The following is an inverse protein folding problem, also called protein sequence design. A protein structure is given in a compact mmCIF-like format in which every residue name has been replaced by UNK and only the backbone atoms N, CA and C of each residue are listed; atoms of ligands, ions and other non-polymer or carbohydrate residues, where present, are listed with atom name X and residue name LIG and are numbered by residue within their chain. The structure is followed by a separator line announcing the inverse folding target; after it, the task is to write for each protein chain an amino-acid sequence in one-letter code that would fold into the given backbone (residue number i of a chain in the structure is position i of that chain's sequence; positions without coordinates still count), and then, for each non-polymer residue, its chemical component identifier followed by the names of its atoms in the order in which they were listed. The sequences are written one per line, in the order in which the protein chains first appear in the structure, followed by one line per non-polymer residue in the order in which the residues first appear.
data_IF_320391862958
#
_entry.id   IF_320391862958
#
_cell.length_a   1.000
_cell.length_b   1.000
_cell.length_c   1.000
_cell.angle_alpha   90.00
_cell.angle_beta   90.00
_cell.angle_gamma   90.00
#
_symmetry.space_group_name_H-M   'P 1'
#
loop_
_entity.id
_entity.type
_entity.pdbx_description
1 polymer ?
#
# COMPACT_ATOMS: atom_id res chain seq x y z
N UNK A 1 -9.18 -17.98 -0.52
CA UNK A 1 -7.32 -17.86 -0.52
C UNK A 1 -6.74 -18.71 -1.80
N UNK A 2 -6.99 -19.53 -1.76
CA UNK A 2 -6.61 -20.86 -3.23
C UNK A 2 -6.41 -20.19 -4.52
N UNK A 3 -6.90 -18.53 -4.97
CA UNK A 3 -6.13 -18.19 -5.58
C UNK A 3 -5.26 -17.25 -5.71
N UNK A 4 -5.31 -16.85 -4.42
CA UNK A 4 -3.93 -15.59 -4.18
C UNK A 4 -2.78 -15.99 -3.70
N UNK A 5 -2.36 -16.90 -3.29
CA UNK A 5 -1.02 -17.84 -3.03
C UNK A 5 -0.24 -17.84 -3.94
N UNK A 6 -1.45 -18.80 -5.20
CA UNK A 6 0.07 -19.18 -6.21
C UNK A 6 0.41 -17.97 -7.46
N UNK A 7 -0.80 -16.56 -6.61
CA UNK A 7 -0.66 -15.34 -7.89
C UNK A 7 1.03 -14.87 -7.01
N UNK A 8 0.93 -15.20 -5.75
CA UNK A 8 1.44 -14.24 -4.91
C UNK A 8 3.45 -14.76 -4.53
N UNK A 9 3.16 -16.88 -4.72
CA UNK A 9 4.33 -17.39 -5.20
C UNK A 9 4.96 -16.71 -6.48
N UNK A 10 3.94 -16.19 -7.89
CA UNK A 10 4.73 -15.94 -8.93
C UNK A 10 5.16 -14.71 -8.85
N UNK A 11 4.79 -14.00 -8.21
CA UNK A 11 5.19 -12.67 -7.99
C UNK A 11 6.27 -12.51 -7.31
N UNK A 12 6.74 -12.95 -6.53
CA UNK A 12 7.66 -13.45 -5.17
C UNK A 12 8.37 -14.01 -5.31
N UNK A 13 8.99 -14.34 -6.68
CA UNK A 13 10.79 -15.28 -6.40
C UNK A 13 11.43 -14.83 -5.41
N UNK A 14 12.10 -13.52 -4.47
CA UNK A 14 12.60 -13.27 -3.97
C UNK A 14 12.30 -13.17 -2.42
N UNK A 15 11.15 -13.25 -2.15
CA UNK A 15 10.62 -13.78 -0.74
C UNK A 15 10.77 -11.90 0.23
N UNK A 16 10.42 -11.42 -1.04
CA UNK A 16 10.06 -9.92 -0.08
C UNK A 16 9.01 -9.64 0.58
N UNK A 17 8.25 -10.94 0.24
CA UNK A 17 6.63 -10.61 1.52
C UNK A 17 6.80 -11.69 2.30
N UNK A 18 7.11 -10.76 4.03
CA UNK A 18 6.78 -11.32 5.00
C UNK A 18 5.78 -11.56 5.77
N UNK A 19 4.70 -11.49 5.09
CA UNK A 19 3.36 -12.21 5.71
C UNK A 19 2.50 -11.79 4.67
N UNK A 20 1.69 -12.31 4.81
CA UNK A 20 0.65 -12.37 3.33
C UNK A 20 -0.80 -12.18 4.18
N UNK A 21 -1.67 -11.51 4.15
CA UNK A 21 -2.93 -10.67 4.63
C UNK A 21 -3.62 -11.26 3.45
N UNK A 22 -5.29 -11.34 4.24
CA UNK A 22 -6.15 -11.68 2.83
C UNK A 22 -7.65 -11.24 3.25
N UNK A 23 -8.78 -11.43 2.47
CA UNK A 23 -9.79 -11.05 2.98
C UNK A 23 -10.52 -10.98 4.77
N UNK A 24 -10.12 -12.20 4.83
CA UNK A 24 -10.31 -12.42 6.01
C UNK A 24 -9.76 -11.81 7.42
N UNK A 25 -8.58 -10.88 7.22
CA UNK A 25 -7.62 -10.04 8.03
C UNK A 25 -8.57 -8.63 7.93
N UNK A 26 -9.71 -8.66 6.90
CA UNK A 26 -10.02 -6.91 6.90
C UNK A 26 -11.34 -6.67 7.59
N UNK A 27 -11.43 -5.62 7.93
CA UNK A 27 -12.79 -4.97 8.91
C UNK A 27 -13.72 -4.71 7.68
N UNK A 28 -15.02 -5.60 7.68
CA UNK A 28 -15.89 -5.04 6.60
C UNK A 28 -16.61 -4.25 8.09
N UNK A 29 -16.39 -3.26 7.05
CA UNK A 29 -17.35 -1.72 7.08
C UNK A 29 -18.01 -0.94 6.45
N UNK A 30 -19.42 -0.66 6.72
CA UNK A 30 -19.82 0.08 5.50
C UNK A 30 -20.27 -0.68 4.19
N UNK A 31 -20.22 -1.89 3.94
CA UNK A 31 -20.40 -2.59 3.17
C UNK A 31 -18.83 -2.59 2.36
N UNK A 32 -17.73 -1.83 2.94
CA UNK A 32 -16.34 -2.27 2.23
C UNK A 32 -15.14 -2.82 3.38
N UNK A 33 -14.80 -3.84 2.15
CA UNK A 33 -13.53 -4.47 3.40
C UNK A 33 -12.38 -3.34 3.52
N UNK A 34 -12.14 -2.51 4.46
CA UNK A 34 -11.32 -1.45 5.25
C UNK A 34 -10.06 -2.28 5.74
N UNK A 35 -8.51 -2.66 5.11
CA UNK A 35 -7.39 -2.90 5.84
C UNK A 35 -7.01 -1.66 7.09
N UNK A 36 -7.38 -2.01 8.27
CA UNK A 36 -6.95 -1.32 9.61
C UNK A 36 -5.90 -1.57 9.84
N UNK A 37 -4.68 -0.36 9.69
CA UNK A 37 -3.27 -0.71 9.77
C UNK A 37 -2.92 -0.70 11.40
N UNK A 38 -4.05 -0.41 12.11
CA UNK A 38 -4.15 -0.42 13.60
C UNK A 38 -4.01 -1.97 14.02
N UNK A 39 -4.44 -2.79 13.33
CA UNK A 39 -3.96 -4.58 13.60
C UNK A 39 -3.14 -5.03 13.19
N UNK A 40 -2.26 -4.26 12.50
CA UNK A 40 -0.74 -4.89 12.14
C UNK A 40 0.08 -5.16 13.44
N UNK A 41 -0.26 -4.51 14.72
CA UNK A 41 1.07 -4.20 15.85
C UNK A 41 2.34 -3.61 15.12
N UNK A 42 2.07 -2.79 14.45
CA UNK A 42 2.92 -1.28 15.02
C UNK A 42 3.03 -0.48 14.38
N UNK A 43 4.23 0.49 14.62
CA UNK A 43 3.82 1.74 14.51
C UNK A 43 3.20 2.58 13.28
N UNK A 44 2.27 3.06 13.56
CA UNK A 44 1.52 3.98 12.24
C UNK A 44 2.40 5.00 11.59
N UNK A 45 3.33 5.38 12.83
CA UNK A 45 4.52 6.61 12.33
C UNK A 45 5.34 5.63 11.10
N UNK A 46 5.68 4.23 11.22
CA UNK A 46 6.39 3.63 10.16
C UNK A 46 5.66 2.75 9.19
N UNK A 47 4.41 2.83 9.28
CA UNK A 47 3.33 1.89 8.06
C UNK A 47 2.91 2.68 7.19
N UNK A 48 3.30 2.21 5.68
CA UNK A 48 2.60 2.90 4.70
C UNK A 48 1.40 1.77 3.92
N UNK A 49 0.63 2.15 3.56
CA UNK A 49 -0.07 1.47 2.63
C UNK A 49 0.04 1.80 1.27
N UNK A 50 -0.02 1.23 0.13
CA UNK A 50 -0.56 1.24 -1.26
C UNK A 50 -1.58 0.56 -1.67
N UNK A 51 -2.53 0.99 -2.34
CA UNK A 51 -3.95 0.55 -2.66
C UNK A 51 -4.52 1.55 -3.37
N UNK A 52 -5.13 0.89 -4.79
CA UNK A 52 -5.92 1.51 -5.80
C UNK A 52 -7.26 1.93 -5.22
N UNK A 53 -7.76 1.74 -4.41
CA UNK A 53 -8.89 2.02 -3.61
C UNK A 53 -9.00 2.75 -2.64
N UNK A 54 -9.51 4.02 -2.18
CA UNK A 54 -9.49 4.99 -0.94
C UNK A 54 -10.08 4.26 -0.08
N UNK A 55 -11.40 3.39 -0.45
CA UNK A 55 -12.08 2.40 0.72
C UNK A 55 -11.34 1.86 1.66
N UNK A 56 -10.51 0.90 0.78
CA UNK A 56 -9.21 0.29 1.59
C UNK A 56 -8.42 0.42 3.03
N UNK A 57 -8.40 1.98 2.80
CA UNK A 57 -7.89 2.83 3.92
C UNK A 57 -7.88 3.90 4.49
N UNK A 58 -9.61 3.96 4.29
CA UNK A 58 -10.30 4.60 4.93
C UNK A 58 -9.96 5.50 6.03
N UNK A 59 -9.94 4.30 7.14
CA UNK A 59 -9.29 4.50 8.49
C UNK A 59 -7.85 5.08 9.03
N UNK A 60 -6.90 5.29 7.68
CA UNK A 60 -5.81 5.49 7.61
C UNK A 60 -5.25 5.97 6.58
N UNK A 61 -5.87 7.18 5.81
CA UNK A 61 -6.18 8.23 4.73
C UNK A 61 -4.27 8.51 4.61
N UNK A 62 -3.91 9.47 6.15
CA UNK A 62 -2.59 9.70 5.87
C UNK A 62 -1.27 8.78 5.80
N UNK A 63 -1.39 7.59 5.89
CA UNK A 63 -0.82 6.46 5.65
C UNK A 63 -0.58 5.89 4.12
N UNK A 64 -1.30 6.63 3.35
CA UNK A 64 -1.88 5.96 2.17
C UNK A 64 -1.28 6.32 1.08
N UNK A 65 -0.37 5.94 0.54
CA UNK A 65 0.07 6.38 -1.45
C UNK A 65 -0.49 5.94 -2.00
N UNK A 66 -1.69 6.50 -2.75
CA UNK A 66 -2.47 5.75 -3.63
C UNK A 66 -2.34 5.99 -5.05
N UNK A 67 -2.38 4.87 -5.76
CA UNK A 67 -2.03 3.90 -7.23
C UNK A 67 -3.38 3.97 -7.92
N UNK A 68 -3.07 4.27 -9.28
CA UNK A 68 -4.35 4.24 -10.54
C UNK A 68 -4.63 2.93 -10.64
N UNK A 69 -5.84 2.41 -10.92
CA UNK A 69 -6.01 0.70 -11.29
C UNK A 69 -5.22 0.93 -12.64
N UNK A 70 -4.24 -0.35 -12.71
CA UNK A 70 -3.76 -0.91 -14.13
C UNK A 70 -4.41 -1.31 -15.07
N UNK A 71 -4.79 -1.61 -15.82
CA UNK A 71 -5.14 -2.37 -17.47
C UNK A 71 -4.82 -2.46 -18.45
N UNK A 72 -3.65 -3.56 -18.13
CA UNK A 72 -3.05 -4.43 -19.42
C UNK A 72 -2.43 -3.00 -20.44
N UNK A 73 -1.94 -2.06 -19.77
CA UNK A 73 -1.06 -1.14 -20.08
C UNK A 73 0.52 -1.07 -20.20
N UNK A 74 0.99 -1.81 -20.54
CA UNK A 74 2.82 -2.10 -21.07
C UNK A 74 3.28 -1.15 -21.09
N UNK A 75 2.64 0.11 -20.96
CA UNK A 75 3.48 1.34 -21.18
C UNK A 75 3.39 1.99 -19.10
N UNK A 76 2.80 1.34 -18.17
CA UNK A 76 2.56 2.04 -17.34
C UNK A 76 4.14 2.03 -16.38
N UNK A 77 4.27 3.28 -15.72
CA UNK A 77 5.64 3.41 -14.80
C UNK A 77 5.57 3.70 -13.13
N UNK A 78 4.31 3.28 -12.99
CA UNK A 78 3.30 4.39 -12.07
C UNK A 78 4.67 3.40 -10.28
N UNK A 79 4.34 1.93 -10.67
CA UNK A 79 4.98 1.45 -9.45
C UNK A 79 6.79 1.57 -9.29
N UNK A 80 7.26 2.10 -11.03
CA UNK A 80 8.78 2.66 -10.62
C UNK A 80 8.99 3.51 -10.23
N UNK A 81 8.01 4.50 -10.81
CA UNK A 81 8.13 6.01 -10.61
C UNK A 81 7.98 6.46 -8.76
N UNK A 82 7.41 5.42 -8.47
CA UNK A 82 7.57 5.60 -6.78
C UNK A 82 8.47 5.22 -6.28
N UNK A 83 9.41 3.87 -6.91
CA UNK A 83 10.75 3.73 -6.25
C UNK A 83 11.63 5.06 -5.80
N UNK A 84 12.07 6.24 -6.34
CA UNK A 84 12.43 6.98 -5.91
C UNK A 84 11.77 8.23 -4.00
N UNK A 85 10.92 8.07 -3.99
CA UNK A 85 9.55 7.95 -2.98
C UNK A 85 10.07 7.19 -1.58
N UNK A 86 10.02 5.87 -1.96
CA UNK A 86 10.33 5.10 -1.10
C UNK A 86 11.06 5.01 -0.50
N UNK A 87 12.56 5.18 -1.57
CA UNK A 87 13.75 5.41 -1.10
C UNK A 87 13.70 6.80 0.20
N UNK A 88 13.26 7.77 -0.10
CA UNK A 88 13.32 8.82 0.79
C UNK A 88 12.36 8.65 2.06
N UNK A 89 11.54 7.86 1.94
CA UNK A 89 10.64 7.42 3.03
C UNK A 89 11.51 6.51 4.16
N UNK A 90 12.11 5.60 3.04
CA UNK A 90 12.96 4.94 4.32
C UNK A 90 14.05 5.19 4.62
N UNK A 91 14.43 6.39 4.75
CA UNK A 91 15.17 7.59 5.71
C UNK A 91 15.50 8.15 7.10
N UNK A 92 13.46 8.15 7.04
CA UNK A 92 12.65 9.40 8.15
C UNK A 92 12.10 8.30 8.99
N UNK A 93 11.90 8.61 10.21
CA UNK A 93 11.68 8.28 11.47
C UNK A 93 10.06 8.32 11.35
N UNK A 94 9.32 9.00 10.97
CA UNK A 94 8.08 9.50 10.85
C UNK A 94 7.62 9.71 9.22
N UNK A 95 7.34 8.92 9.04
CA UNK A 95 6.63 8.67 7.39
C UNK A 95 5.21 10.21 7.28
N UNK A 96 4.82 10.57 7.72
CA UNK A 96 3.63 11.77 7.80
C UNK A 96 4.67 12.68 7.73
N UNK A 97 5.93 13.40 7.92
CA UNK A 97 6.89 14.25 7.32
C UNK A 97 7.38 13.95 5.82
N UNK A 98 6.85 13.25 5.52
CA UNK A 98 6.93 13.28 3.45
C UNK A 98 5.83 12.75 3.33
N UNK A 99 4.75 12.19 3.69
CA UNK A 99 3.85 12.11 2.84
C UNK A 99 2.41 13.55 3.14
N UNK A 100 2.35 14.27 3.89
CA UNK A 100 1.62 15.40 3.79
C UNK A 100 2.37 16.23 3.01
N UNK A 101 3.91 16.35 2.60
CA UNK A 101 4.87 17.17 1.84
C UNK A 101 4.48 16.62 0.04
N UNK A 102 4.50 15.07 -0.12
CA UNK A 102 4.51 15.23 -1.61
C UNK A 102 3.44 14.67 -2.25
N UNK A 103 2.27 14.35 -1.61
CA UNK A 103 1.00 13.63 -2.41
C UNK A 103 0.19 14.70 -3.03
N UNK A 104 1.02 15.89 -2.85
CA UNK A 104 0.60 17.02 -4.40
C UNK A 104 1.26 17.28 -5.58
N UNK A 105 2.75 16.76 -5.28
CA UNK A 105 3.87 16.78 -6.64
C UNK A 105 3.86 15.69 -7.15
N UNK A 106 2.83 13.92 -6.95
CA UNK A 106 3.07 13.04 -7.30
C UNK A 106 2.51 12.61 -8.60
N UNK A 107 1.22 13.25 -8.43
CA UNK A 107 0.33 13.29 -9.71
C UNK A 107 0.68 14.94 -10.61
N UNK A 108 1.75 15.41 -10.64
CA UNK A 108 1.62 16.54 -11.35
C UNK A 108 2.98 15.73 -12.81
#
# INVERSE_FOLDING_TARGET
MEYADPVSDLLDPWGAFTTRLFRESCVFHKGNYVKDLSHLGRDLNRVIIIDNSPASYIFHPDNAVPVESWFDDTSDTELLDLLPFFERLSKVDDIYELLHRNISRIKS
#
